data_IF_962609656603
#
_entry.id   IF_962609656603
#
_cell.length_a   1.000
_cell.length_b   1.000
_cell.length_c   1.000
_cell.angle_alpha   90.00
_cell.angle_beta   90.00
_cell.angle_gamma   90.00
#
_symmetry.space_group_name_H-M   'P 1'
#
loop_
_entity.id
_entity.type
_entity.pdbx_description
1 polymer ?
#
# COMPACT_ATOMS: atom_id res chain seq x y z
N UNK A 1 33.37 -20.05 -30.47
CA UNK A 1 32.86 -18.92 -30.58
C UNK A 1 31.76 -18.42 -29.68
N UNK A 2 32.06 -17.93 -28.72
CA UNK A 2 31.64 -17.82 -27.17
C UNK A 2 31.17 -16.67 -27.78
N UNK A 3 29.64 -16.46 -27.30
CA UNK A 3 29.28 -15.45 -27.02
C UNK A 3 28.28 -15.87 -25.61
N UNK A 4 28.86 -15.39 -24.46
CA UNK A 4 27.84 -15.79 -23.51
C UNK A 4 27.68 -14.56 -23.30
N UNK A 5 26.22 -14.63 -23.21
CA UNK A 5 25.59 -12.97 -22.92
C UNK A 5 25.24 -12.57 -21.64
N UNK A 6 26.04 -11.91 -21.40
CA UNK A 6 26.46 -11.33 -19.95
C UNK A 6 25.20 -10.51 -19.66
N UNK A 7 24.16 -11.14 -18.94
CA UNK A 7 22.67 -10.80 -17.89
C UNK A 7 23.71 -10.44 -16.66
N UNK A 8 24.09 -9.64 -16.50
CA UNK A 8 23.69 -8.84 -15.12
C UNK A 8 22.46 -9.37 -14.44
N UNK A 9 22.15 -10.56 -13.79
CA UNK A 9 20.95 -10.72 -12.60
C UNK A 9 21.91 -9.99 -11.67
N UNK A 10 21.18 -8.65 -11.68
CA UNK A 10 21.55 -8.22 -10.64
C UNK A 10 20.17 -8.31 -9.47
N UNK A 11 20.18 -9.54 -8.94
CA UNK A 11 19.04 -9.77 -7.99
C UNK A 11 19.11 -9.56 -6.68
N UNK A 12 19.32 -7.79 -6.78
CA UNK A 12 18.89 -7.40 -5.52
C UNK A 12 17.60 -8.13 -4.93
N UNK A 13 17.92 -7.88 -3.45
CA UNK A 13 15.98 -8.65 -2.44
C UNK A 13 15.24 -7.50 -2.68
N UNK A 14 14.16 -7.34 -3.33
CA UNK A 14 13.19 -7.12 -3.03
C UNK A 14 12.61 -6.84 -2.05
N UNK A 15 11.66 -5.15 -2.08
CA UNK A 15 11.75 -4.57 -0.95
C UNK A 15 9.82 -4.54 -1.13
N UNK A 16 8.51 -5.40 0.05
CA UNK A 16 7.57 -4.93 -0.59
C UNK A 16 7.58 -4.02 1.12
N UNK A 17 6.48 -2.63 0.90
CA UNK A 17 6.09 -2.16 2.03
C UNK A 17 4.56 -2.06 2.33
N UNK A 18 4.58 -1.63 3.83
CA UNK A 18 3.15 -1.42 3.87
C UNK A 18 2.92 0.23 3.65
N UNK A 19 1.35 0.82 3.51
CA UNK A 19 1.62 2.56 3.33
C UNK A 19 1.32 2.73 5.13
N UNK A 20 0.22 2.39 5.54
CA UNK A 20 -0.63 2.93 6.89
C UNK A 20 0.77 2.33 7.98
N UNK A 21 0.88 3.26 8.91
CA UNK A 21 1.73 2.54 10.08
C UNK A 21 3.31 2.47 9.64
N UNK A 22 3.56 2.51 8.61
CA UNK A 22 5.07 2.62 7.89
C UNK A 22 5.38 3.66 7.03
N UNK A 23 4.67 3.90 5.77
CA UNK A 23 5.14 5.30 5.16
C UNK A 23 4.37 6.41 6.05
N UNK A 24 3.28 6.14 6.69
CA UNK A 24 2.55 7.12 7.74
C UNK A 24 2.95 6.73 9.54
N UNK A 25 2.21 7.64 10.08
CA UNK A 25 2.52 7.09 11.74
C UNK A 25 1.04 6.60 11.50
N UNK A 26 0.79 5.71 13.07
CA UNK A 26 0.45 4.77 13.28
C UNK A 26 -0.99 4.41 12.96
N UNK A 27 -1.79 3.66 11.93
CA UNK A 27 -3.19 3.67 11.76
C UNK A 27 -3.58 2.96 13.21
N UNK A 28 -3.18 1.93 14.32
CA UNK A 28 -3.78 2.18 15.32
C UNK A 28 -3.90 3.24 16.00
N UNK A 29 -3.04 4.22 16.21
CA UNK A 29 -3.15 5.41 16.63
C UNK A 29 -3.76 6.92 16.54
N UNK A 30 -4.03 6.29 15.36
CA UNK A 30 -5.24 7.52 14.04
C UNK A 30 -7.02 6.83 15.15
N UNK A 31 -7.14 5.49 15.00
CA UNK A 31 -8.52 5.01 15.24
C UNK A 31 -8.79 5.37 16.79
N UNK A 32 -7.58 5.30 17.94
CA UNK A 32 -7.75 5.46 19.34
C UNK A 32 -7.74 7.48 19.95
N UNK A 33 -7.03 7.79 18.98
CA UNK A 33 -7.64 9.22 18.97
C UNK A 33 -9.00 9.71 18.07
N UNK A 34 -9.01 9.57 16.72
CA UNK A 34 -11.15 9.18 16.69
C UNK A 34 -11.76 8.80 17.98
N UNK A 35 -11.34 7.28 17.75
CA UNK A 35 -12.32 7.13 19.13
C UNK A 35 -12.28 7.93 20.49
N UNK A 36 -11.21 8.72 20.91
CA UNK A 36 -11.22 9.57 21.68
C UNK A 36 -12.17 10.79 21.92
N UNK A 37 -12.31 11.25 20.48
CA UNK A 37 -12.77 12.39 20.27
C UNK A 37 -14.39 12.31 20.10
N UNK A 38 -15.17 10.72 20.21
CA UNK A 38 -16.83 10.26 20.28
C UNK A 38 -16.93 10.28 21.74
N UNK A 39 -16.29 10.67 22.84
CA UNK A 39 -16.64 11.32 23.78
C UNK A 39 -16.95 10.16 24.96
N UNK A 40 -16.77 8.10 24.10
CA UNK A 40 -16.73 7.42 25.19
C UNK A 40 -15.49 6.54 25.04
N UNK A 41 -15.49 5.14 24.78
CA UNK A 41 -14.54 4.42 24.98
C UNK A 41 -13.33 4.35 23.42
N UNK A 42 -12.46 5.08 23.51
CA UNK A 42 -11.42 5.36 22.68
C UNK A 42 -10.87 4.30 21.58
N UNK A 43 -11.12 2.85 22.09
CA UNK A 43 -10.46 1.96 21.66
C UNK A 43 -12.16 1.39 20.50
N UNK A 44 -13.28 1.87 20.90
CA UNK A 44 -14.66 1.28 20.54
C UNK A 44 -14.45 1.37 18.64
N UNK A 45 -13.81 2.00 18.07
CA UNK A 45 -13.77 1.90 16.50
C UNK A 45 -12.90 0.64 16.37
N UNK A 46 -11.57 0.56 16.50
CA UNK A 46 -10.87 -0.52 16.71
C UNK A 46 -11.47 -2.01 16.97
N UNK A 47 -11.98 -1.93 18.40
CA UNK A 47 -12.45 -2.72 18.42
C UNK A 47 -13.62 -3.21 18.09
N UNK A 48 -14.56 -2.56 17.38
CA UNK A 48 -15.24 -2.83 16.02
C UNK A 48 -14.84 -3.53 14.89
N UNK A 49 -14.04 -2.70 14.23
CA UNK A 49 -13.28 -3.78 13.32
C UNK A 49 -12.55 -5.05 13.67
N UNK A 50 -11.97 -4.97 14.97
CA UNK A 50 -11.81 -6.66 15.48
C UNK A 50 -12.16 -7.35 15.60
N UNK A 51 -13.52 -7.38 16.17
CA UNK A 51 -14.62 -7.92 17.05
C UNK A 51 -16.04 -7.92 16.59
N UNK A 52 -16.42 -7.06 16.16
CA UNK A 52 -18.45 -7.43 15.64
C UNK A 52 -17.96 -7.82 14.07
N UNK A 53 -19.18 -8.79 13.46
CA UNK A 53 -18.92 -9.41 12.60
C UNK A 53 -19.56 -8.56 11.32
N UNK A 54 -20.37 -7.56 11.65
CA UNK A 54 -20.90 -6.27 10.91
C UNK A 54 -19.92 -5.72 10.27
N UNK A 55 -19.31 -5.01 11.04
CA UNK A 55 -17.85 -4.04 10.91
C UNK A 55 -16.85 -4.62 10.66
N UNK A 56 -16.40 -5.97 10.52
CA UNK A 56 -15.71 -6.62 9.47
C UNK A 56 -15.53 -6.58 8.47
N UNK A 57 -16.98 -7.34 8.47
CA UNK A 57 -17.04 -7.91 6.78
C UNK A 57 -17.15 -6.46 5.94
N UNK A 58 -17.69 -5.42 6.76
CA UNK A 58 -17.79 -4.04 6.00
C UNK A 58 -16.24 -3.69 5.72
N UNK A 59 -15.46 -3.86 6.09
CA UNK A 59 -13.83 -3.09 6.62
C UNK A 59 -13.14 -4.22 5.41
N UNK A 60 -13.72 -5.68 5.24
CA UNK A 60 -12.65 -6.57 4.37
C UNK A 60 -13.26 -6.79 3.13
N UNK A 61 -14.70 -5.88 2.79
CA UNK A 61 -15.40 -5.53 1.42
C UNK A 61 -15.00 -4.28 1.10
N UNK A 62 -14.79 -3.28 1.87
CA UNK A 62 -14.69 -2.11 1.56
C UNK A 62 -12.97 -2.37 1.28
N UNK A 63 -11.84 -2.87 1.38
CA UNK A 63 -10.38 -3.45 1.42
C UNK A 63 -10.63 -4.13 0.18
N UNK A 64 -11.91 -5.02 -0.12
CA UNK A 64 -11.54 -5.71 -1.33
C UNK A 64 -11.85 -4.95 -2.24
N UNK A 65 -12.52 -3.91 -2.60
CA UNK A 65 -13.42 -2.80 -3.78
C UNK A 65 -14.47 -3.98 -3.87
N UNK A 66 -15.58 -4.23 -2.80
CA UNK A 66 -16.61 -4.66 -3.43
C UNK A 66 -17.82 -3.77 -2.63
N UNK A 67 -17.49 -2.57 -1.83
CA UNK A 67 -18.04 -1.57 -1.37
C UNK A 67 -17.02 -0.53 -1.66
N UNK A 68 -17.97 0.75 -2.27
CA UNK A 68 -17.21 1.71 -1.93
C UNK A 68 -17.03 2.40 -0.63
N UNK A 69 -16.06 3.34 -0.64
CA UNK A 69 -15.97 4.62 0.48
C UNK A 69 -17.52 4.74 1.13
N UNK A 70 -18.40 5.13 0.38
CA UNK A 70 -19.36 5.67 0.91
C UNK A 70 -20.37 4.61 1.87
N UNK A 71 -20.45 3.68 1.02
CA UNK A 71 -20.90 2.36 1.61
C UNK A 71 -20.72 2.05 2.60
N UNK A 72 -19.21 1.69 3.14
CA UNK A 72 -18.46 1.77 4.15
C UNK A 72 -18.68 2.51 5.54
N UNK A 73 -18.39 3.72 5.14
CA UNK A 73 -18.49 4.85 6.03
C UNK A 73 -20.33 4.97 6.47
N UNK A 74 -21.01 5.24 5.86
CA UNK A 74 -22.92 4.88 5.97
C UNK A 74 -22.44 3.20 7.12
N UNK A 75 -21.99 1.82 6.91
CA UNK A 75 -22.45 1.17 7.62
C UNK A 75 -21.86 0.99 8.70
N UNK A 76 -20.17 1.83 8.53
CA UNK A 76 -19.36 1.38 10.11
C UNK A 76 -20.33 2.77 10.92
N UNK A 77 -20.32 4.04 10.57
CA UNK A 77 -21.20 5.22 11.27
C UNK A 77 -22.28 4.13 12.18
N UNK A 78 -23.16 3.63 11.45
CA UNK A 78 -24.35 2.77 11.87
C UNK A 78 -23.97 1.95 13.21
N UNK A 79 -22.85 1.02 12.84
CA UNK A 79 -22.25 0.02 13.73
C UNK A 79 -22.24 0.63 15.29
N UNK A 80 -20.97 2.00 15.10
CA UNK A 80 -20.39 3.19 16.01
C UNK A 80 -22.07 3.58 16.59
N UNK A 81 -23.07 3.84 16.18
CA UNK A 81 -23.95 4.26 16.89
C UNK A 81 -24.67 3.31 17.89
N UNK A 82 -25.15 1.73 17.06
CA UNK A 82 -25.47 0.68 17.62
C UNK A 82 -24.72 0.32 19.28
N UNK A 83 -23.58 1.04 19.05
CA UNK A 83 -22.67 0.74 20.19
C UNK A 83 -22.65 2.09 21.12
N UNK A 84 -23.51 2.97 20.88
CA UNK A 84 -23.27 4.03 21.79
C UNK A 84 -22.64 5.09 21.33
N UNK A 85 -21.79 5.35 20.18
CA UNK A 85 -21.13 6.65 19.67
C UNK A 85 -21.95 6.94 18.43
N UNK A 86 -22.76 7.94 18.61
CA UNK A 86 -23.31 8.82 17.20
C UNK A 86 -22.14 9.70 16.43
N UNK A 87 -21.93 9.58 15.40
CA UNK A 87 -21.36 9.76 14.50
C UNK A 87 -21.76 10.21 13.50
N UNK A 88 -21.54 11.03 12.46
CA UNK A 88 -21.96 11.20 10.93
C UNK A 88 -20.90 10.10 10.03
N UNK A 89 -21.81 9.60 9.08
CA UNK A 89 -20.99 8.84 8.24
C UNK A 89 -20.15 9.56 7.09
N UNK A 90 -20.60 10.75 6.58
CA UNK A 90 -19.71 11.44 5.87
C UNK A 90 -18.47 12.10 6.06
N UNK A 91 -17.19 11.45 5.39
CA UNK A 91 -16.12 11.58 5.93
C UNK A 91 -15.38 11.19 7.21
N UNK A 92 -16.44 9.67 7.25
CA UNK A 92 -15.95 9.26 8.23
C UNK A 92 -14.04 8.74 8.11
N UNK A 93 -13.94 8.32 7.40
CA UNK A 93 -12.44 7.53 6.82
C UNK A 93 -11.39 8.74 6.76
N UNK A 94 -11.71 9.83 6.33
CA UNK A 94 -10.91 10.79 6.12
C UNK A 94 -10.58 11.82 8.06
N UNK A 95 -11.71 11.68 8.57
CA UNK A 95 -11.28 12.06 9.80
C UNK A 95 -11.10 11.05 11.12
N UNK A 96 -11.13 9.78 10.31
CA UNK A 96 -10.28 8.89 11.35
C UNK A 96 -8.98 8.79 11.01
N UNK A 97 -8.52 8.95 9.30
CA UNK A 97 -6.91 9.72 8.97
C UNK A 97 -6.44 11.05 9.29
N UNK A 98 -7.49 11.88 9.86
CA UNK A 98 -7.15 13.00 9.88
C UNK A 98 -5.95 13.83 10.85
N UNK A 99 -5.21 12.48 11.49
CA UNK A 99 -4.28 13.14 12.15
C UNK A 99 -3.11 12.42 11.94
N UNK A 100 -2.88 11.74 11.01
CA UNK A 100 -2.09 10.94 10.71
C UNK A 100 -1.18 11.97 9.35
N UNK A 101 0.27 11.44 9.57
CA UNK A 101 1.60 12.05 9.15
C UNK A 101 2.21 11.19 8.30
N UNK A 102 3.14 11.53 7.61
CA UNK A 102 3.86 11.26 6.78
C UNK A 102 5.24 11.06 7.39
N UNK A 103 5.90 9.83 7.45
CA UNK A 103 7.29 9.74 7.93
C UNK A 103 8.13 9.64 7.06
N UNK A 104 8.74 11.10 7.11
CA UNK A 104 10.02 11.53 6.43
C UNK A 104 11.12 10.33 6.11
N UNK A 105 11.37 9.98 7.17
CA UNK A 105 12.56 9.15 7.06
C UNK A 105 12.67 7.25 6.86
N UNK A 106 10.91 7.14 7.01
CA UNK A 106 11.07 6.20 5.77
C UNK A 106 10.83 6.63 4.17
N UNK A 107 10.39 7.61 4.16
CA UNK A 107 10.32 7.90 2.65
C UNK A 107 11.77 8.03 2.23
N UNK A 108 12.36 8.59 2.98
CA UNK A 108 13.97 8.72 2.50
C UNK A 108 14.56 7.22 2.38
N UNK A 109 14.30 6.50 3.59
CA UNK A 109 15.20 4.79 3.21
C UNK A 109 14.31 4.39 2.20
N UNK A 110 13.40 4.57 1.87
CA UNK A 110 12.75 3.81 0.97
C UNK A 110 13.74 4.15 -0.49
N UNK A 111 13.27 5.89 -0.89
CA UNK A 111 14.36 6.20 -1.98
C UNK A 111 15.82 5.78 -1.69
N UNK A 112 16.56 5.54 -0.84
CA UNK A 112 17.80 5.00 -0.60
C UNK A 112 17.91 3.48 -1.52
N UNK A 113 17.11 2.87 -0.79
CA UNK A 113 16.68 1.26 -0.99
C UNK A 113 16.68 1.12 -2.66
N UNK A 114 15.66 2.40 -3.18
CA UNK A 114 16.08 1.98 -4.51
C UNK A 114 17.07 2.88 -5.49
N UNK A 115 17.54 3.58 -4.71
CA UNK A 115 19.16 3.99 -5.52
C UNK A 115 20.40 3.33 -5.18
N UNK A 116 19.86 2.03 -4.63
CA UNK A 116 20.82 1.02 -4.24
C UNK A 116 20.34 -0.36 -4.76
N UNK A 117 19.51 -0.42 -5.74
CA UNK A 117 19.34 -1.14 -6.47
C UNK A 117 18.18 -2.07 -6.46
N UNK A 118 17.59 -1.86 -4.87
CA UNK A 118 16.59 -2.81 -4.66
C UNK A 118 15.40 -2.34 -4.77
N UNK A 119 14.43 -3.29 -5.82
CA UNK A 119 12.91 -2.77 -5.95
C UNK A 119 12.60 -3.02 -5.31
N UNK A 120 11.10 -1.99 -5.17
CA UNK A 120 10.25 -1.43 -4.26
C UNK A 120 8.85 -1.84 -4.40
N UNK A 121 7.63 -2.60 -4.16
CA UNK A 121 7.10 -2.81 -4.04
C UNK A 121 6.01 -1.94 -3.01
N UNK A 122 4.89 -1.23 -3.21
CA UNK A 122 3.60 -0.82 -1.96
C UNK A 122 2.99 -1.95 -2.26
N UNK A 123 2.34 -1.95 -0.91
CA UNK A 123 1.53 -3.59 -0.55
C UNK A 123 0.50 -2.37 0.24
N UNK A 124 -0.51 -2.66 -0.47
CA UNK A 124 -1.67 -1.56 1.12
C UNK A 124 -2.79 -2.03 1.00
N UNK A 125 -3.62 -2.71 2.16
CA UNK A 125 -4.53 -2.31 2.43
C UNK A 125 -5.52 -0.85 2.53
N UNK A 126 -6.22 -0.56 1.51
CA UNK A 126 -6.89 0.92 0.70
C UNK A 126 -7.54 0.96 2.32
N UNK A 127 -7.89 2.37 2.76
CA UNK A 127 -9.14 2.86 3.80
C UNK A 127 -9.62 4.39 3.79
N UNK A 128 -10.20 4.13 2.40
CA UNK A 128 -11.07 5.08 1.80
C UNK A 128 -10.38 6.06 0.94
N UNK A 129 -11.50 7.17 0.79
CA UNK A 129 -10.78 7.92 -0.47
C UNK A 129 -9.66 8.77 0.16
N UNK A 130 -8.59 9.43 -0.46
CA UNK A 130 -7.63 9.85 -0.02
C UNK A 130 -6.32 9.78 0.51
N UNK A 131 -6.46 7.79 0.68
CA UNK A 131 -5.41 7.47 2.03
C UNK A 131 -4.26 7.60 1.39
N UNK A 132 -3.77 7.68 0.12
CA UNK A 132 -2.29 8.21 -0.61
C UNK A 132 -1.82 9.33 -0.86
N UNK A 133 -3.27 10.34 -0.52
CA UNK A 133 -2.57 11.79 -0.66
C UNK A 133 -1.15 12.02 0.10
N UNK A 134 -0.91 13.12 -0.74
CA UNK A 134 0.46 13.73 0.01
C UNK A 134 1.77 13.16 -0.46
N UNK A 135 1.77 11.87 -0.89
CA UNK A 135 2.89 10.94 -1.14
C UNK A 135 2.61 10.52 -2.65
N UNK A 136 3.83 11.01 -3.11
CA UNK A 136 3.92 10.34 -4.87
C UNK A 136 4.76 9.14 -4.55
N UNK A 137 3.18 7.90 -5.04
CA UNK A 137 3.37 6.62 -5.12
C UNK A 137 4.48 6.25 -6.01
N UNK A 138 4.85 7.04 -7.14
CA UNK A 138 5.68 6.63 -8.40
C UNK A 138 7.20 6.79 -7.91
N UNK A 139 6.97 8.22 -7.30
CA UNK A 139 8.43 8.72 -6.50
C UNK A 139 9.32 7.42 -5.24
N UNK A 140 8.16 6.53 -4.79
CA UNK A 140 8.62 5.85 -3.81
C UNK A 140 8.50 4.49 -3.73
N UNK A 141 7.94 3.61 -5.34
CA UNK A 141 7.85 2.07 -5.64
C UNK A 141 7.97 1.98 -6.85
N UNK A 142 8.31 0.82 -7.29
CA UNK A 142 8.36 0.83 -9.21
C UNK A 142 7.07 -0.45 -9.35
N UNK A 143 6.42 -0.85 -7.96
CA UNK A 143 5.09 -1.59 -8.50
C UNK A 143 4.00 -1.18 -7.39
N UNK A 144 2.74 -0.38 -7.49
CA UNK A 144 2.14 -0.64 -6.31
C UNK A 144 0.89 -1.48 -6.60
N UNK A 145 0.37 -2.15 -5.50
CA UNK A 145 -0.52 -3.13 -5.58
C UNK A 145 -1.42 -2.40 -4.30
N UNK A 146 -2.11 -2.02 -4.51
CA UNK A 146 -3.81 -1.82 -3.32
C UNK A 146 -5.00 -2.95 -3.42
N UNK A 147 -5.31 -3.41 -2.63
CA UNK A 147 -6.20 -4.48 -2.18
C UNK A 147 -7.69 -4.15 -2.76
N UNK A 148 -7.81 -2.46 -2.61
CA UNK A 148 -9.38 -2.78 -2.87
C UNK A 148 -9.50 -2.81 -4.79
N UNK A 149 -7.75 -2.44 -5.56
CA UNK A 149 -7.75 -2.22 -7.16
C UNK A 149 -7.65 -3.78 -7.06
N UNK A 150 -6.97 -4.66 -6.61
CA UNK A 150 -6.81 -6.02 -6.91
C UNK A 150 -7.71 -7.01 -6.64
N UNK A 151 -8.83 -6.74 -5.78
CA UNK A 151 -9.77 -7.75 -5.03
C UNK A 151 -9.27 -8.42 -3.72
N UNK A 152 -8.08 -8.16 -3.86
CA UNK A 152 -7.42 -8.94 -2.41
C UNK A 152 -6.58 -7.87 -1.14
N UNK A 153 -7.00 -8.54 -0.28
CA UNK A 153 -6.23 -7.72 1.25
C UNK A 153 -5.27 -8.96 1.96
N UNK A 154 -4.25 -7.99 2.15
CA UNK A 154 -3.06 -8.57 3.60
C UNK A 154 -4.21 -9.08 4.58
N UNK A 155 -3.67 -10.35 5.26
CA UNK A 155 -2.67 -10.79 4.88
C UNK A 155 -3.01 -12.49 3.92
N UNK A 156 -4.01 -11.80 2.67
CA UNK A 156 -3.62 -13.52 1.96
C UNK A 156 -2.65 -13.75 1.01
N UNK A 157 -1.99 -14.91 0.71
CA UNK A 157 -1.04 -14.96 0.27
C UNK A 157 -0.40 -14.44 -0.73
N UNK A 158 -1.63 -14.08 -1.81
CA UNK A 158 -2.31 -13.68 -3.08
C UNK A 158 -1.87 -12.23 -3.61
N UNK A 159 -1.90 -11.38 -2.66
CA UNK A 159 -1.49 -9.99 -2.64
C UNK A 159 0.07 -10.08 -2.66
N UNK A 160 0.64 -10.70 -2.33
CA UNK A 160 2.23 -10.82 -2.01
C UNK A 160 2.44 -11.22 -3.13
N UNK A 161 1.76 -12.53 -3.34
CA UNK A 161 2.23 -12.98 -5.00
C UNK A 161 2.34 -11.85 -6.10
N UNK A 162 1.33 -11.18 -5.82
CA UNK A 162 1.11 -10.38 -7.26
C UNK A 162 1.96 -8.91 -7.29
N UNK A 163 2.70 -9.01 -5.93
CA UNK A 163 3.77 -8.04 -5.66
C UNK A 163 4.54 -8.24 -6.36
N UNK A 164 5.22 -9.52 -6.11
CA UNK A 164 6.50 -10.24 -6.58
C UNK A 164 6.02 -10.63 -8.15
N UNK A 165 5.23 -10.99 -8.75
CA UNK A 165 5.11 -11.18 -10.51
C UNK A 165 5.06 -10.04 -10.69
N UNK A 166 4.59 -8.23 -10.59
CA UNK A 166 4.86 -7.68 -10.86
C UNK A 166 6.00 -6.48 -11.24
N UNK A 167 7.14 -7.42 -9.83
CA UNK A 167 8.32 -6.80 -9.77
C UNK A 167 9.26 -8.24 -10.43
N UNK A 168 8.84 -9.09 -11.54
CA UNK A 168 9.67 -10.06 -11.67
C UNK A 168 10.36 -11.03 -10.72
N UNK A 169 10.12 -10.95 -9.24
CA UNK A 169 11.27 -11.88 -8.24
C UNK A 169 10.08 -13.17 -7.62
N UNK A 170 11.07 -14.37 -7.72
CA UNK A 170 10.66 -14.78 -6.93
C UNK A 170 10.39 -14.62 -4.91
N UNK A 171 9.03 -15.21 -4.09
CA UNK A 171 9.18 -14.70 -2.87
C UNK A 171 10.42 -14.80 -1.97
N UNK A 172 11.15 -15.60 -2.12
CA UNK A 172 12.49 -16.17 -1.26
C UNK A 172 13.61 -14.79 -1.83
N UNK A 173 13.23 -13.97 -2.65
CA UNK A 173 13.94 -13.13 -2.74
C UNK A 173 13.52 -11.69 -2.65
N UNK A 174 12.23 -11.73 -1.31
CA UNK A 174 11.79 -10.45 -1.13
C UNK A 174 11.70 -10.23 0.46
N UNK A 175 11.23 -9.15 1.13
CA UNK A 175 11.03 -8.96 1.98
C UNK A 175 10.46 -8.14 2.47
N UNK A 176 8.97 -8.27 2.72
CA UNK A 176 7.68 -6.86 3.51
C UNK A 176 8.55 -6.45 4.76
N UNK A 177 7.90 -5.32 4.93
CA UNK A 177 8.41 -4.28 6.09
C UNK A 177 6.56 -3.75 5.71
N UNK A 178 6.21 -4.30 7.35
CA UNK A 178 4.64 -4.10 7.66
C UNK A 178 4.73 -3.72 9.39
N UNK A 179 3.93 -3.24 9.97
CA UNK A 179 3.91 -2.63 11.55
C UNK A 179 2.90 -4.02 12.04
N UNK A 180 2.30 -4.25 11.73
CA UNK A 180 1.23 -5.78 11.83
C UNK A 180 1.93 -7.07 11.59
N UNK A 181 2.08 -7.63 12.66
CA UNK A 181 2.64 -9.05 12.48
C UNK A 181 1.55 -10.15 12.14
N UNK A 182 0.97 -10.03 11.76
CA UNK A 182 -0.23 -10.91 11.03
C UNK A 182 -0.31 -10.82 9.47
N UNK A 183 -0.02 -9.93 9.05
CA UNK A 183 0.78 -9.33 7.43
C UNK A 183 2.11 -10.38 7.46
N UNK A 184 3.03 -9.92 8.05
CA UNK A 184 4.46 -10.66 8.10
C UNK A 184 4.29 -12.30 8.09
N UNK A 185 3.31 -12.70 8.89
CA UNK A 185 3.04 -14.23 9.11
C UNK A 185 2.31 -14.69 7.86
N UNK A 186 1.73 -13.46 6.58
CA UNK A 186 0.64 -14.00 5.36
C UNK A 186 2.01 -14.34 4.79
N UNK A 187 2.68 -13.04 4.70
CA UNK A 187 4.07 -13.00 3.82
C UNK A 187 4.90 -14.51 3.81
N UNK A 188 5.07 -14.41 5.04
CA UNK A 188 6.34 -15.82 5.25
C UNK A 188 5.34 -16.92 4.61
N UNK A 189 4.40 -17.42 4.89
CA UNK A 189 3.62 -18.17 4.05
C UNK A 189 3.94 -19.09 2.68
N UNK A 190 4.54 -17.85 1.90
CA UNK A 190 5.37 -17.97 0.80
C UNK A 190 6.73 -17.88 0.20
N UNK A 191 7.16 -17.74 1.58
CA UNK A 191 8.87 -17.41 2.33
C UNK A 191 9.52 -16.28 1.52
N UNK A 192 8.74 -14.95 1.95
CA UNK A 192 9.14 -13.53 1.94
C UNK A 192 9.25 -13.57 3.54
N UNK A 193 10.72 -12.81 3.52
CA UNK A 193 11.47 -12.47 4.61
C UNK A 193 10.64 -11.68 5.15
N UNK A 194 9.95 -11.31 6.81
CA UNK A 194 9.51 -10.14 7.45
C UNK A 194 10.25 -9.15 8.15
N UNK A 195 10.27 -7.72 7.97
CA UNK A 195 10.99 -6.70 9.30
C UNK A 195 9.33 -5.99 9.66
N UNK A 196 9.54 -6.43 10.61
CA UNK A 196 8.22 -5.74 11.48
C UNK A 196 8.48 -4.27 11.49
N UNK A 197 7.81 -3.07 11.01
CA UNK A 197 8.55 -2.17 11.48
C UNK A 197 7.71 -1.44 12.91
N UNK A 198 8.40 -0.62 13.35
CA UNK A 198 8.38 -0.05 14.77
C UNK A 198 9.15 1.87 14.48
N UNK A 199 10.17 1.82 13.65
CA UNK A 199 10.60 3.02 13.36
C UNK A 199 11.74 2.95 11.97
N UNK A 200 11.92 4.08 11.18
CA UNK A 200 13.04 3.62 10.19
C UNK A 200 14.37 3.46 10.83
N UNK A 201 14.60 3.77 11.51
CA UNK A 201 16.06 3.07 12.31
C UNK A 201 15.81 1.66 12.36
N UNK A 202 14.91 1.25 13.20
CA UNK A 202 14.79 -0.16 13.68
C UNK A 202 13.98 -0.13 12.59
N UNK A 203 13.39 -0.09 11.16
CA UNK A 203 13.85 -1.28 9.94
C UNK A 203 14.94 -1.28 9.69
N UNK A 204 15.71 -0.06 9.27
CA UNK A 204 17.38 -0.25 8.75
C UNK A 204 18.02 -1.16 9.55
N UNK A 205 17.75 -1.24 10.84
CA UNK A 205 18.65 -2.49 11.21
C UNK A 205 18.60 -3.37 11.35
N UNK A 206 17.14 -3.80 11.08
CA UNK A 206 16.54 -5.45 10.66
C UNK A 206 17.02 -5.49 9.34
N UNK A 207 16.86 -4.94 8.70
CA UNK A 207 17.22 -4.94 7.05
C UNK A 207 19.29 -5.21 7.11
N UNK A 208 19.69 -4.39 7.59
CA UNK A 208 21.29 -4.78 7.73
C UNK A 208 21.49 -6.18 8.10
N UNK A 209 21.27 -6.24 9.75
CA UNK A 209 21.05 -7.17 10.36
C UNK A 209 20.84 -8.65 10.18
N UNK A 210 19.63 -8.49 9.63
CA UNK A 210 19.12 -9.99 9.18
C UNK A 210 18.98 -10.62 7.75
N UNK A 211 19.29 -9.23 6.63
CA UNK A 211 18.90 -9.69 5.29
C UNK A 211 20.19 -8.86 4.45
N UNK A 212 21.25 -8.31 5.15
CA UNK A 212 22.69 -7.70 4.52
C UNK A 212 22.22 -6.72 3.75
N UNK A 213 20.82 -6.08 3.83
CA UNK A 213 20.67 -4.64 2.72
C UNK A 213 20.91 -3.44 3.51
N UNK A 214 22.17 -2.59 2.95
CA UNK A 214 22.33 -2.05 3.78
C UNK A 214 22.58 0.15 2.62
N UNK A 215 21.62 0.34 2.54
CA UNK A 215 21.25 1.46 1.92
C UNK A 215 22.07 2.80 2.30
N UNK A 216 23.36 3.17 1.45
CA UNK A 216 24.17 4.31 1.99
C UNK A 216 23.76 5.41 1.77
N UNK A 217 23.52 6.00 2.84
CA UNK A 217 23.24 8.08 2.71
C UNK A 217 23.63 8.75 1.31
N UNK A 218 24.78 8.31 1.03
CA UNK A 218 25.46 8.85 0.25
C UNK A 218 24.79 8.88 -1.56
N UNK A 219 23.92 7.83 -1.72
CA UNK A 219 23.57 7.53 -2.96
C UNK A 219 22.10 8.48 -3.65
N UNK A 220 21.23 8.73 -1.84
CA UNK A 220 20.16 9.85 -2.37
C UNK A 220 20.58 11.32 -2.82
N UNK A 221 21.61 11.55 -2.78
CA UNK A 221 21.91 12.55 -3.56
C UNK A 221 21.93 12.74 -4.82
N UNK A 222 21.86 11.93 -5.59
CA UNK A 222 22.01 11.87 -7.33
C UNK A 222 20.50 11.60 -7.56
N UNK A 223 19.69 12.70 -8.22
CA UNK A 223 18.82 13.20 -8.80
C UNK A 223 18.26 12.10 -9.71
N UNK A 224 16.98 12.17 -10.04
CA UNK A 224 16.70 11.25 -11.19
C UNK A 224 16.77 11.01 -12.19
N UNK A 225 17.29 9.71 -12.14
CA UNK A 225 18.01 8.84 -13.76
C UNK A 225 16.95 9.23 -14.99
N UNK A 226 17.08 10.36 -15.96
CA UNK A 226 16.18 10.54 -17.18
C UNK A 226 16.22 8.73 -18.14
N UNK A 227 15.64 8.54 -17.62
CA UNK A 227 14.74 7.53 -19.06
C UNK A 227 14.10 7.63 -19.43
N UNK A 228 13.91 8.18 -20.97
CA UNK A 228 13.07 8.87 -21.56
C UNK A 228 11.59 8.21 -21.80
N UNK A 229 10.73 8.59 -21.58
CA UNK A 229 9.28 8.29 -21.42
C UNK A 229 8.69 8.85 -22.75
N UNK A 230 8.57 8.56 -23.98
CA UNK A 230 7.67 9.41 -25.02
C UNK A 230 6.49 9.80 -24.75
N UNK A 231 6.14 10.80 -24.59
CA UNK A 231 4.42 11.68 -24.25
C UNK A 231 3.54 10.92 -24.74
N UNK A 232 2.69 10.77 -24.43
CA UNK A 232 1.13 10.02 -24.83
C UNK A 232 0.78 11.41 -24.23
N UNK A 233 -0.69 11.63 -25.83
CA UNK A 233 -1.10 12.92 -25.22
C UNK A 233 -2.53 13.22 -24.27
N UNK A 234 -2.76 14.19 -23.57
CA UNK A 234 -3.89 14.24 -22.83
C UNK A 234 -5.07 13.73 -23.88
N UNK A 235 -6.15 13.02 -23.88
CA UNK A 235 -7.52 13.45 -23.92
C UNK A 235 -8.34 12.13 -24.14
N UNK A 236 -9.02 11.59 -22.23
CA UNK A 236 -10.13 10.84 -21.95
C UNK A 236 -11.31 11.03 -23.17
N UNK A 237 -11.76 9.90 -23.72
CA UNK A 237 -12.62 9.85 -24.58
C UNK A 237 -13.17 8.73 -25.44
N UNK A 238 -13.39 7.85 -24.67
CA UNK A 238 -13.95 6.21 -25.96
C UNK A 238 -14.82 6.84 -26.48
N UNK A 239 -14.71 6.78 -27.77
CA UNK A 239 -15.85 7.16 -28.46
C UNK A 239 -15.95 5.93 -29.89
N UNK A 240 -17.25 5.48 -29.97
CA UNK A 240 -17.67 4.29 -30.23
C UNK A 240 -17.54 4.49 -31.81
N UNK A 241 -16.98 3.38 -32.73
CA UNK A 241 -16.50 3.24 -33.91
C UNK A 241 -17.82 2.72 -34.38
N UNK A 242 -18.86 3.43 -34.73
CA UNK A 242 -20.16 2.65 -35.73
C UNK A 242 -19.49 2.94 -36.86
N UNK A 243 -19.14 1.73 -37.98
CA UNK A 243 -19.31 2.26 -39.58
C UNK A 243 -20.57 2.35 -39.98
N UNK A 244 -20.87 3.34 -40.38
CA UNK A 244 -21.81 3.48 -41.55
C UNK A 244 -21.12 3.30 -42.56
N UNK A 245 -21.56 2.35 -43.67
CA UNK A 245 -21.48 2.27 -45.05
C UNK A 245 -22.21 3.40 -45.39
N UNK A 246 -22.41 4.08 -46.51
CA UNK A 246 -23.50 4.73 -47.64
C UNK A 246 -23.06 3.96 -48.75
N UNK A 247 -23.86 3.81 -49.84
CA UNK A 247 -23.47 2.99 -51.17
C UNK A 247 -23.23 3.61 -52.33
N UNK A 248 -22.22 3.11 -53.37
CA UNK A 248 -21.84 4.04 -54.36
C UNK A 248 -22.88 4.24 -55.67
N UNK A 249 -23.00 5.37 -56.33
CA UNK A 249 -23.83 5.51 -57.52
C UNK A 249 -22.68 6.18 -58.13
N UNK A 250 -22.07 5.40 -59.49
CA UNK A 250 -22.51 6.20 -60.38
C UNK A 250 -21.79 6.96 -61.57
#
# INVERSE_FOLDING_TARGET
MDTMSNVVENTQTAVLVDFGGVITSSVLQAFTDFGASLGGDPRLPLDLLGRDQCARTLLADHECGRIDTEAFERGFAERLRVHGADVSAEGLTARIQAGMSIDQDMLALLRELRAAGHPVALVSNSFGTGTYDGVDLAAVADVVVISAVVGIRKPSRRIYAIACERLGVGPEGAVMIDDLQQNLDGAARIGIGGVLHTSAADTRRQLAERFGITPDRSAAALGPCRGGVESTDRRGEIRAMTRSRRPAAL
#
